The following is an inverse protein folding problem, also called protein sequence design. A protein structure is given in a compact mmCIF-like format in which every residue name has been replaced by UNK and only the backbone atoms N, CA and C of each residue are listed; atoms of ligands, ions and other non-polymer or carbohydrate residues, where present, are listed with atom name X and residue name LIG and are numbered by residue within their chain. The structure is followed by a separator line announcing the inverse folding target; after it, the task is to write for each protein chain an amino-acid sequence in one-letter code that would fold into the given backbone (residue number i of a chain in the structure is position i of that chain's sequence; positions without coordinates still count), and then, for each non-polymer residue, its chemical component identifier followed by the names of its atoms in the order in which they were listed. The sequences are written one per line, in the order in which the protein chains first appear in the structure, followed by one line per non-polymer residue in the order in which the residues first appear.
data_IF_400570706943
#
_entry.id   IF_400570706943
#
_cell.length_a   1.000
_cell.length_b   1.000
_cell.length_c   1.000
_cell.angle_alpha   90.00
_cell.angle_beta   90.00
_cell.angle_gamma   90.00
#
_symmetry.space_group_name_H-M   'P 1'
#
loop_
_entity.id
_entity.type
_entity.pdbx_description
1 polymer ?
#
# COMPACT_ATOMS: atom_id res chain seq x y z
N UNK A 1 -20.16 20.92 -16.04
CA UNK A 1 -18.95 21.06 -15.61
C UNK A 1 -17.59 19.90 -14.70
N UNK A 2 -16.76 19.62 -14.87
CA UNK A 2 -15.79 18.65 -14.54
C UNK A 2 -15.62 19.34 -12.79
N UNK A 3 -15.71 17.92 -12.31
CA UNK A 3 -15.63 18.48 -10.73
C UNK A 3 -14.27 17.86 -10.41
N UNK A 4 -13.59 19.10 -9.61
CA UNK A 4 -12.04 18.78 -9.16
C UNK A 4 -11.80 18.71 -7.42
N UNK A 5 -11.27 17.72 -6.96
CA UNK A 5 -11.00 17.82 -5.40
C UNK A 5 -9.40 18.16 -5.34
N UNK A 6 -9.35 18.88 -4.59
CA UNK A 6 -7.79 19.09 -4.13
C UNK A 6 -7.24 18.34 -2.98
N UNK A 7 -6.15 17.74 -3.22
CA UNK A 7 -5.25 16.88 -2.39
C UNK A 7 -4.14 17.51 -1.94
N UNK A 8 -3.89 18.19 -0.40
CA UNK A 8 -2.89 18.50 -0.35
C UNK A 8 -1.92 17.94 1.17
N UNK A 9 -0.69 17.78 1.22
CA UNK A 9 0.01 17.35 2.67
C UNK A 9 0.91 18.14 3.14
N UNK A 10 0.51 18.94 4.37
CA UNK A 10 0.98 20.17 4.38
C UNK A 10 1.92 20.13 5.70
N UNK A 11 2.90 19.94 5.75
CA UNK A 11 4.28 19.99 7.03
C UNK A 11 4.24 20.71 7.88
N UNK A 12 4.78 20.96 8.91
CA UNK A 12 4.55 21.80 9.96
C UNK A 12 6.25 22.11 10.31
N UNK A 13 7.21 21.37 9.64
CA UNK A 13 8.47 21.82 9.31
C UNK A 13 8.86 22.29 8.21
N UNK A 14 8.11 22.67 6.80
CA UNK A 14 8.43 23.74 5.87
C UNK A 14 8.43 24.80 6.05
N UNK A 15 9.79 25.00 6.39
CA UNK A 15 10.43 26.84 6.44
C UNK A 15 10.72 26.80 4.86
N UNK A 16 9.52 27.29 4.65
CA UNK A 16 9.54 28.30 3.44
C UNK A 16 8.22 28.08 2.12
N UNK A 17 7.24 27.28 2.43
CA UNK A 17 6.19 27.08 2.12
C UNK A 17 4.81 27.56 1.94
N UNK A 18 3.67 28.21 2.72
CA UNK A 18 2.71 28.23 3.19
C UNK A 18 1.82 27.58 2.44
N UNK A 19 1.18 26.40 3.48
CA UNK A 19 -0.02 25.65 2.76
C UNK A 19 -0.80 26.33 2.38
N UNK A 20 -1.03 27.62 3.00
CA UNK A 20 -2.56 28.28 2.05
C UNK A 20 -1.85 28.70 0.39
N UNK A 21 -0.78 28.74 0.33
CA UNK A 21 -0.44 29.62 -1.06
C UNK A 21 0.05 28.27 -1.61
N UNK A 22 -0.21 27.05 -1.56
CA UNK A 22 -0.33 26.07 -2.43
C UNK A 22 -1.89 25.80 -2.81
N UNK A 23 -2.63 25.88 -1.53
CA UNK A 23 -4.18 25.58 -1.76
C UNK A 23 -4.47 26.47 -2.86
N UNK A 24 -4.08 28.02 -2.53
CA UNK A 24 -4.82 28.77 -3.76
C UNK A 24 -4.28 28.86 -4.97
N UNK A 25 -2.67 28.76 -5.00
CA UNK A 25 -2.44 28.01 -6.41
C UNK A 25 -3.69 27.23 -7.56
N UNK A 26 -3.51 26.27 -6.06
CA UNK A 26 -4.84 24.79 -6.71
C UNK A 26 -5.74 25.25 -7.17
N UNK A 27 -6.50 25.98 -6.28
CA UNK A 27 -8.15 26.35 -6.54
C UNK A 27 -7.77 27.35 -7.63
N UNK A 28 -7.03 28.53 -8.02
CA UNK A 28 -7.09 29.58 -9.40
C UNK A 28 -6.70 28.56 -10.26
N UNK A 29 -5.75 27.17 -9.90
CA UNK A 29 -5.66 26.53 -11.56
C UNK A 29 -7.10 25.79 -12.14
N UNK A 30 -7.71 25.52 -10.92
CA UNK A 30 -8.95 24.85 -11.26
C UNK A 30 -9.72 25.95 -11.84
N UNK A 31 -9.88 27.03 -11.48
CA UNK A 31 -10.81 27.94 -11.92
C UNK A 31 -10.38 28.62 -13.55
N UNK A 32 -9.22 28.82 -13.63
CA UNK A 32 -8.67 28.87 -15.46
C UNK A 32 -9.03 27.47 -15.85
N UNK A 33 -9.11 26.68 -15.45
CA UNK A 33 -9.63 24.89 -16.28
C UNK A 33 -10.78 24.81 -16.49
N UNK A 34 -11.71 25.75 -15.82
CA UNK A 34 -13.15 25.83 -15.71
C UNK A 34 -13.48 24.34 -14.88
N UNK A 35 -12.73 24.19 -13.75
CA UNK A 35 -13.72 23.22 -12.88
C UNK A 35 -14.23 23.45 -11.59
N UNK A 36 -15.30 23.02 -11.42
CA UNK A 36 -15.85 23.49 -10.01
C UNK A 36 -15.16 22.51 -8.97
N UNK A 37 -14.85 22.75 -7.90
CA UNK A 37 -14.49 22.73 -6.67
C UNK A 37 -15.22 21.99 -5.95
N UNK A 38 -15.48 20.88 -5.91
CA UNK A 38 -15.92 19.97 -4.86
C UNK A 38 -15.63 19.40 -3.64
N UNK A 39 -14.42 19.63 -3.14
CA UNK A 39 -13.93 19.10 -2.07
C UNK A 39 -12.42 19.59 -2.04
N UNK A 40 -11.69 19.67 -0.67
CA UNK A 40 -10.89 19.81 -0.41
C UNK A 40 -10.33 18.85 0.75
N UNK A 41 -9.19 18.21 0.27
CA UNK A 41 -8.97 17.33 1.57
C UNK A 41 -7.40 17.65 1.86
N UNK A 42 -7.34 18.11 3.65
CA UNK A 42 -5.77 18.44 3.78
C UNK A 42 -5.24 17.42 4.72
N UNK A 43 -4.61 17.02 4.76
CA UNK A 43 -3.52 16.28 5.56
C UNK A 43 -2.68 17.12 6.48
N UNK A 44 -1.98 17.12 7.79
CA UNK A 44 -1.05 17.85 8.24
C UNK A 44 -0.37 16.34 8.65
N UNK A 45 0.90 16.65 8.24
CA UNK A 45 2.11 15.95 8.70
C UNK A 45 2.26 16.62 10.14
N UNK A 46 2.12 15.90 11.68
CA UNK A 46 2.95 16.09 12.40
C UNK A 46 3.86 14.55 12.76
N UNK A 47 5.05 15.07 13.08
CA UNK A 47 6.11 14.33 13.01
C UNK A 47 5.86 12.73 13.64
N UNK A 48 4.91 12.30 14.49
CA UNK A 48 4.27 11.15 15.22
C UNK A 48 3.85 10.06 14.70
N UNK A 49 2.50 10.92 14.50
CA UNK A 49 1.49 10.74 13.45
C UNK A 49 1.28 10.66 12.24
N UNK A 50 1.63 9.67 11.10
CA UNK A 50 1.88 10.29 9.77
C UNK A 50 0.22 9.35 9.37
N UNK A 51 -0.76 9.85 9.87
CA UNK A 51 -2.38 9.41 10.15
C UNK A 51 -2.56 9.94 8.76
N UNK A 52 -2.88 9.40 7.37
CA UNK A 52 -3.79 10.09 6.24
C UNK A 52 -5.32 10.17 6.50
N UNK A 53 -5.70 10.39 7.33
CA UNK A 53 -6.96 10.31 7.10
C UNK A 53 -7.89 10.73 5.92
N UNK A 54 -7.16 12.12 5.81
CA UNK A 54 -7.89 13.20 4.54
C UNK A 54 -7.64 12.55 2.95
N UNK A 55 -6.35 11.57 2.91
CA UNK A 55 -6.20 10.65 2.04
C UNK A 55 -6.87 9.20 1.70
N UNK A 56 -7.46 8.83 3.01
CA UNK A 56 -8.40 7.70 2.47
C UNK A 56 -9.46 8.12 2.39
N UNK A 57 -10.15 9.26 3.20
CA UNK A 57 -11.68 9.94 2.86
C UNK A 57 -11.57 10.20 1.12
N UNK A 58 -10.79 11.22 0.87
CA UNK A 58 -10.22 11.43 -0.77
C UNK A 58 -10.12 9.46 -1.78
N UNK A 59 -9.72 8.92 -1.18
CA UNK A 59 -9.70 8.00 -2.11
C UNK A 59 -10.93 7.13 -2.12
N UNK A 60 -11.81 7.09 -0.74
CA UNK A 60 -13.43 6.44 -0.37
C UNK A 60 -13.96 7.39 -1.48
N UNK A 61 -14.05 8.98 -1.68
CA UNK A 61 -14.58 9.86 -2.52
C UNK A 61 -14.73 9.55 -3.90
N UNK A 62 -13.36 8.97 -4.30
CA UNK A 62 -12.87 8.43 -5.85
C UNK A 62 -13.84 7.48 -6.04
N UNK A 63 -14.03 6.32 -4.95
CA UNK A 63 -14.77 5.09 -5.31
C UNK A 63 -15.93 5.83 -5.52
N UNK A 64 -16.64 6.33 -5.02
CA UNK A 64 -17.89 6.85 -5.07
C UNK A 64 -18.44 7.62 -6.22
N UNK A 65 -17.25 8.15 -7.11
CA UNK A 65 -17.25 9.33 -8.20
C UNK A 65 -17.57 10.45 -7.38
N UNK A 66 -17.27 11.16 -6.59
CA UNK A 66 -17.41 11.99 -5.57
C UNK A 66 -16.80 13.41 -6.45
N UNK A 67 -15.68 13.41 -7.13
CA UNK A 67 -15.27 13.94 -8.23
C UNK A 67 -14.27 13.41 -9.71
N UNK A 68 -14.12 13.69 -10.94
CA UNK A 68 -13.72 13.71 -11.94
C UNK A 68 -12.38 14.25 -12.08
N UNK A 69 -11.63 14.69 -11.60
CA UNK A 69 -10.14 14.96 -11.53
C UNK A 69 -9.67 15.50 -10.33
N UNK A 70 -8.79 14.80 -9.82
CA UNK A 70 -7.52 15.48 -8.48
C UNK A 70 -6.60 16.24 -8.96
N UNK A 71 -6.50 16.92 -7.97
CA UNK A 71 -5.23 18.29 -8.33
C UNK A 71 -4.82 17.86 -6.84
N UNK A 72 -3.37 17.68 -7.63
CA UNK A 72 -1.84 18.02 -6.04
C UNK A 72 -1.21 18.69 -6.70
N UNK A 73 -0.77 19.56 -5.51
CA UNK A 73 0.60 20.50 -5.46
C UNK A 73 1.99 19.75 -6.59
N UNK A 74 2.08 18.69 -5.87
CA UNK A 74 3.39 17.61 -5.99
C UNK A 74 3.11 16.26 -5.70
N UNK A 75 3.81 15.09 -6.65
CA UNK A 75 3.95 13.91 -6.36
C UNK A 75 4.28 13.30 -5.01
N UNK A 76 5.24 14.20 -4.21
CA UNK A 76 5.90 13.60 -2.86
C UNK A 76 5.06 14.02 -1.84
N UNK A 77 4.12 15.23 -2.41
CA UNK A 77 2.63 15.15 -1.08
C UNK A 77 1.78 14.72 -1.22
N UNK A 78 1.54 13.84 -2.62
CA UNK A 78 0.61 12.99 -2.69
C UNK A 78 1.21 12.02 -2.46
N UNK A 79 2.24 11.02 -3.11
CA UNK A 79 2.45 9.79 -2.45
C UNK A 79 3.88 9.74 -1.54
N UNK A 80 3.96 8.57 -1.24
CA UNK A 80 5.05 8.77 -0.44
C UNK A 80 6.16 7.58 -0.83
N UNK A 81 5.91 6.75 -2.12
CA UNK A 81 6.74 6.46 -3.11
C UNK A 81 6.59 6.24 -4.48
N UNK A 82 6.92 5.75 -5.24
CA UNK A 82 6.71 5.44 -6.94
C UNK A 82 5.62 4.87 -7.18
N UNK A 83 5.99 3.71 -5.95
CA UNK A 83 4.46 2.51 -6.10
C UNK A 83 3.23 3.17 -6.09
N UNK A 84 3.47 3.50 -4.81
CA UNK A 84 1.77 4.39 -4.23
C UNK A 84 1.36 5.50 -5.14
N UNK A 85 2.60 6.10 -5.56
CA UNK A 85 1.85 6.92 -6.97
C UNK A 85 0.99 6.15 -7.74
N UNK A 86 2.03 5.24 -8.15
CA UNK A 86 1.33 4.14 -9.66
C UNK A 86 0.30 3.81 -9.51
N UNK A 87 0.06 2.86 -8.13
CA UNK A 87 -0.96 2.47 -7.83
C UNK A 87 -2.19 2.88 -7.79
N UNK A 88 -2.18 4.46 -6.97
CA UNK A 88 -3.35 5.26 -7.05
C UNK A 88 -3.77 5.53 -8.15
N UNK A 89 -2.69 5.73 -9.40
CA UNK A 89 -3.03 6.38 -10.54
C UNK A 89 -3.55 5.31 -11.70
N UNK A 90 -3.31 4.50 -11.39
CA UNK A 90 -4.16 3.40 -11.80
C UNK A 90 -5.75 2.88 -11.60
N UNK A 91 -5.39 2.94 -10.09
CA UNK A 91 -7.16 3.09 -9.44
C UNK A 91 -8.20 4.48 -10.08
N UNK A 92 -7.54 5.72 -10.20
CA UNK A 92 -8.06 6.58 -10.75
C UNK A 92 -8.61 6.47 -12.16
N UNK A 93 -7.50 5.96 -13.00
CA UNK A 93 -7.66 5.60 -14.39
C UNK A 93 -8.64 4.63 -14.43
N UNK A 94 -9.03 3.60 -13.61
CA UNK A 94 -10.06 2.76 -13.77
C UNK A 94 -11.58 3.27 -13.44
N UNK A 95 -11.66 4.38 -12.34
CA UNK A 95 -12.64 4.77 -12.13
C UNK A 95 -12.46 5.71 -12.65
N UNK A 96 -12.04 6.09 -14.13
CA UNK A 96 -12.15 7.43 -14.93
C UNK A 96 -12.10 8.97 -14.39
N UNK A 97 -11.50 8.94 -13.39
CA UNK A 97 -10.85 10.44 -12.96
C UNK A 97 -9.25 10.50 -13.36
N UNK A 98 -9.17 12.04 -13.58
CA UNK A 98 -7.99 12.61 -14.31
C UNK A 98 -7.27 12.60 -12.89
N UNK A 99 -5.80 13.10 -13.09
CA UNK A 99 -5.06 13.47 -12.21
C UNK A 99 -3.96 14.15 -12.81
N UNK A 100 -3.90 15.81 -11.72
CA UNK A 100 -3.13 16.84 -11.96
C UNK A 100 -2.24 16.90 -11.44
N UNK A 101 -0.33 17.15 -11.28
CA UNK A 101 0.37 17.76 -10.30
C UNK A 101 0.66 18.81 -11.04
N UNK A 102 0.16 20.00 -9.85
CA UNK A 102 0.30 21.42 -10.63
C UNK A 102 2.04 21.61 -10.91
N UNK A 103 2.74 20.87 -10.50
CA UNK A 103 4.32 21.69 -9.97
C UNK A 103 4.88 20.94 -10.80
N UNK A 104 4.79 19.70 -11.29
CA UNK A 104 5.57 18.98 -12.06
C UNK A 104 4.80 18.66 -13.80
N UNK A 105 3.70 19.98 -13.84
CA UNK A 105 3.07 19.82 -15.44
C UNK A 105 2.26 18.80 -15.43
N UNK A 106 2.28 17.08 -14.87
CA UNK A 106 1.77 16.51 -15.21
C UNK A 106 0.47 16.58 -15.14
N UNK A 107 -0.69 15.69 -16.52
CA UNK A 107 -1.47 16.30 -16.71
C UNK A 107 -2.15 15.05 -17.01
N UNK A 108 -3.40 13.91 -16.80
CA UNK A 108 -3.79 13.30 -17.04
C UNK A 108 -4.88 13.37 -18.27
N UNK A 109 -5.49 14.78 -17.97
CA UNK A 109 -6.25 14.87 -18.86
C UNK A 109 -5.99 15.26 -20.24
N UNK A 110 -4.53 15.04 -20.85
CA UNK A 110 -3.60 15.50 -22.03
C UNK A 110 -3.15 13.94 -22.04
N UNK A 111 -3.06 13.90 -23.71
CA UNK A 111 -2.39 12.23 -24.27
C UNK A 111 -0.77 12.11 -23.95
N UNK A 112 -0.44 13.70 -23.53
CA UNK A 112 1.21 13.60 -23.09
C UNK A 112 1.03 13.19 -21.69
N UNK A 113 0.35 13.80 -20.80
CA UNK A 113 -0.01 13.43 -19.39
C UNK A 113 0.64 12.24 -18.93
N UNK A 114 -1.21 11.51 -19.96
CA UNK A 114 -1.28 9.88 -20.20
C UNK A 114 -0.47 8.60 -20.69
N UNK A 115 0.66 9.21 -21.19
CA UNK A 115 1.59 8.28 -21.80
C UNK A 115 2.85 8.47 -20.93
N UNK A 116 3.19 9.53 -20.04
CA UNK A 116 4.00 10.12 -18.84
C UNK A 116 4.17 9.00 -17.71
N UNK A 117 2.46 8.74 -17.20
CA UNK A 117 1.99 8.03 -16.51
C UNK A 117 1.96 6.46 -17.44
N UNK A 118 1.56 6.10 -17.91
CA UNK A 118 1.84 5.04 -18.66
C UNK A 118 3.60 4.14 -18.36
N UNK A 119 4.48 5.20 -18.83
CA UNK A 119 5.72 4.78 -18.81
C UNK A 119 6.21 4.42 -17.35
N UNK A 120 5.63 5.56 -16.46
CA UNK A 120 5.80 5.51 -14.93
C UNK A 120 5.16 4.16 -13.98
N UNK A 121 3.65 3.62 -14.76
CA UNK A 121 3.52 2.30 -14.46
C UNK A 121 4.50 1.48 -14.94
N UNK A 122 5.19 1.26 -16.19
CA UNK A 122 5.92 0.28 -16.67
C UNK A 122 7.14 0.05 -15.88
N UNK A 123 7.45 0.92 -15.44
CA UNK A 123 8.76 1.42 -14.41
C UNK A 123 8.69 0.65 -13.63
N UNK A 124 7.75 1.23 -12.77
CA UNK A 124 7.13 0.22 -11.43
C UNK A 124 7.06 -1.17 -11.40
N UNK A 125 6.20 -1.68 -12.46
CA UNK A 125 6.07 -3.01 -12.68
C UNK A 125 7.32 -3.65 -12.95
N UNK A 126 8.18 -2.87 -13.64
CA UNK A 126 9.46 -3.70 -13.75
C UNK A 126 10.26 -3.57 -12.73
N UNK A 127 10.88 -2.48 -11.80
CA UNK A 127 11.51 -3.18 -10.53
C UNK A 127 10.25 -3.88 -9.83
N UNK A 128 9.37 -3.93 -9.71
CA UNK A 128 8.67 -5.33 -8.50
C UNK A 128 9.32 -6.44 -9.29
N UNK A 129 9.40 -6.72 -10.88
CA UNK A 129 9.89 -7.58 -11.22
C UNK A 129 11.10 -7.99 -10.49
N UNK A 130 11.66 -7.09 -10.88
CA UNK A 130 12.99 -7.12 -10.75
C UNK A 130 13.76 -7.73 -9.23
N UNK A 131 12.85 -7.00 -8.15
CA UNK A 131 12.77 -7.44 -6.49
C UNK A 131 12.15 -8.79 -6.55
N UNK A 132 11.44 -9.03 -7.20
CA UNK A 132 10.74 -10.53 -7.29
C UNK A 132 11.48 -11.55 -6.73
N UNK A 133 12.46 -11.52 -8.58
CA UNK A 133 13.56 -12.19 -8.88
C UNK A 133 15.05 -12.12 -7.94
N UNK A 134 15.31 -11.15 -7.28
CA UNK A 134 16.10 -11.05 -6.15
C UNK A 134 15.60 -11.71 -5.20
N UNK A 135 14.58 -11.70 -5.00
CA UNK A 135 14.45 -12.59 -4.06
C UNK A 135 14.36 -13.87 -3.59
N UNK A 136 13.57 -14.52 -5.10
CA UNK A 136 13.55 -15.89 -5.44
C UNK A 136 14.73 -16.37 -5.56
N UNK A 137 15.99 -15.52 -6.22
CA UNK A 137 17.27 -15.87 -6.33
C UNK A 137 17.57 -16.22 -4.93
N UNK A 138 17.78 -15.08 -4.01
CA UNK A 138 17.85 -15.20 -2.93
C UNK A 138 17.18 -16.25 -1.75
N UNK A 139 16.15 -16.83 -1.73
CA UNK A 139 15.59 -18.50 -1.59
C UNK A 139 16.33 -19.22 -2.18
N UNK A 140 16.37 -19.89 -3.31
CA UNK A 140 16.80 -20.11 -4.02
C UNK A 140 18.57 -20.97 -3.14
N UNK A 141 19.27 -19.73 -3.01
CA UNK A 141 20.43 -19.82 -2.93
C UNK A 141 20.25 -20.08 -1.04
N UNK A 142 19.50 -19.73 0.03
CA UNK A 142 19.63 -19.87 1.25
C UNK A 142 18.70 -21.72 1.44
N UNK A 143 18.04 -21.83 0.30
CA UNK A 143 17.43 -23.79 0.46
C UNK A 143 18.89 -24.26 0.04
N UNK A 144 19.74 -23.87 -1.28
CA UNK A 144 21.01 -25.12 -1.32
C UNK A 144 21.92 -24.56 -0.55
N UNK A 145 22.04 -23.79 0.86
CA UNK A 145 22.75 -23.20 1.67
C UNK A 145 21.72 -24.21 3.10
N UNK A 146 21.04 -25.26 2.71
CA UNK A 146 20.28 -25.82 3.87
C UNK A 146 19.74 -24.70 4.14
N UNK A 147 19.52 -24.08 4.80
CA UNK A 147 18.69 -22.84 5.42
C UNK A 147 17.37 -22.43 5.12
N UNK A 148 16.33 -22.80 6.28
CA UNK A 148 15.15 -23.16 6.10
C UNK A 148 14.68 -21.95 5.93
N UNK A 149 13.32 -22.33 4.95
CA UNK A 149 13.06 -20.73 3.63
C UNK A 149 11.37 -20.92 3.76
N UNK A 150 10.99 -20.77 5.19
CA UNK A 150 9.51 -21.16 5.33
C UNK A 150 9.29 -20.52 6.73
N UNK A 151 7.70 -20.82 7.18
CA UNK A 151 7.69 -20.96 8.76
C UNK A 151 8.69 -21.48 9.64
N UNK A 152 9.03 -20.82 10.88
CA UNK A 152 10.10 -21.62 11.88
C UNK A 152 9.43 -23.00 11.94
N UNK A 153 10.24 -24.26 12.07
CA UNK A 153 10.39 -25.45 12.70
C UNK A 153 9.71 -25.38 14.30
N UNK A 154 9.11 -26.22 14.37
CA UNK A 154 8.66 -26.62 16.22
C UNK A 154 9.58 -26.83 16.77
N UNK A 155 10.10 -26.57 17.75
CA UNK A 155 11.43 -26.72 18.56
C UNK A 155 11.29 -28.45 18.77
N UNK A 156 12.13 -29.13 18.95
CA UNK A 156 12.38 -30.67 18.86
C UNK A 156 12.09 -30.99 20.08
N UNK A 157 11.93 -30.32 21.09
CA UNK A 157 11.28 -30.62 22.40
C UNK A 157 9.79 -30.44 22.65
N UNK A 158 9.40 -29.07 21.77
CA UNK A 158 7.49 -29.45 21.93
C UNK A 158 7.18 -30.46 20.83
N UNK A 159 8.03 -30.74 19.79
CA UNK A 159 7.45 -31.78 19.01
C UNK A 159 7.10 -33.07 19.85
N UNK A 160 8.58 -33.68 20.42
CA UNK A 160 8.29 -34.81 21.76
C UNK A 160 6.99 -34.57 22.77
N UNK A 161 6.92 -33.48 23.05
CA UNK A 161 6.31 -33.67 24.31
C UNK A 161 4.49 -33.81 23.77
N UNK A 162 4.39 -33.20 22.20
CA UNK A 162 3.32 -33.51 21.37
C UNK A 162 2.84 -34.67 21.09
N UNK A 163 4.10 -35.70 20.78
CA UNK A 163 4.11 -36.87 20.82
C UNK A 163 4.07 -37.63 21.84
N UNK A 164 4.34 -37.58 22.87
CA UNK A 164 3.94 -38.09 24.27
C UNK A 164 2.66 -37.98 24.57
N UNK A 165 1.75 -36.90 24.86
CA UNK A 165 0.18 -36.75 24.72
C UNK A 165 -0.52 -37.16 23.70
N UNK A 166 0.13 -37.36 22.71
CA UNK A 166 -0.67 -38.11 21.37
C UNK A 166 -0.76 -39.80 22.02
N UNK A 167 0.63 -40.25 22.78
CA UNK A 167 0.83 -41.70 22.96
C UNK A 167 0.00 -42.05 24.30
N UNK A 168 -0.18 -41.12 25.27
CA UNK A 168 -0.71 -41.33 26.38
C UNK A 168 -2.41 -41.23 26.40
N UNK A 169 -2.65 -40.68 24.91
CA UNK A 169 -4.28 -40.99 24.65
C UNK A 169 -5.28 -40.11 25.45
N UNK A 170 -4.85 -39.49 26.55
CA UNK A 170 -5.83 -38.85 27.51
C UNK A 170 -6.64 -37.79 27.01
N UNK A 171 -5.80 -37.11 25.91
CA UNK A 171 -6.27 -35.65 25.19
C UNK A 171 -6.44 -35.99 23.64
N UNK A 172 -7.62 -35.02 23.54
CA UNK A 172 -8.07 -34.72 21.99
C UNK A 172 -7.13 -33.82 21.63
N UNK A 173 -6.49 -34.28 20.06
CA UNK A 173 -5.96 -32.87 18.82
C UNK A 173 -6.24 -31.55 19.60
N UNK A 174 -7.39 -31.65 19.88
CA UNK A 174 -7.68 -29.89 20.06
C UNK A 174 -7.14 -29.35 21.27
N UNK A 175 -7.29 -30.29 22.51
CA UNK A 175 -6.81 -30.29 23.75
C UNK A 175 -5.62 -29.99 23.96
N UNK A 176 -4.57 -30.63 22.89
CA UNK A 176 -3.15 -30.75 22.68
C UNK A 176 -2.43 -29.37 22.59
N UNK A 177 -3.42 -29.06 21.23
CA UNK A 177 -3.09 -27.86 20.72
C UNK A 177 -3.09 -26.57 21.22
N UNK A 178 -4.20 -26.08 22.03
CA UNK A 178 -4.54 -25.66 23.33
C UNK A 178 -2.90 -25.21 24.80
N UNK A 179 -3.42 -26.57 25.19
CA UNK A 179 -2.19 -26.88 26.00
C UNK A 179 -0.68 -26.58 25.74
N UNK A 180 -0.16 -26.73 24.39
CA UNK A 180 0.84 -26.68 24.04
C UNK A 180 1.15 -24.94 22.47
N UNK A 181 -0.12 -24.19 23.09
CA UNK A 181 -0.27 -23.19 22.14
C UNK A 181 0.21 -23.13 20.67
N UNK A 182 -0.12 -24.14 20.06
CA UNK A 182 -0.14 -24.84 18.60
C UNK A 182 -1.47 -24.99 18.12
N UNK A 183 -1.59 -25.31 17.03
CA UNK A 183 -2.75 -25.79 16.09
C UNK A 183 -3.26 -26.94 16.24
N UNK A 184 -4.49 -27.56 16.23
CA UNK A 184 -4.79 -29.12 16.39
C UNK A 184 -4.52 -29.28 14.90
N UNK A 185 -4.05 -29.01 13.83
CA UNK A 185 -4.10 -29.28 12.81
C UNK A 185 -2.45 -29.53 12.76
N UNK A 186 -1.82 -28.91 13.28
CA UNK A 186 -0.61 -29.06 13.10
C UNK A 186 0.05 -30.24 14.77
N UNK A 187 -0.54 -30.79 15.21
CA UNK A 187 -1.20 -31.86 16.38
C UNK A 187 -1.25 -32.92 15.44
N UNK A 188 -1.77 -32.61 14.52
CA UNK A 188 -2.52 -34.00 13.62
C UNK A 188 -1.15 -34.49 12.66
N UNK A 189 -0.85 -33.86 11.94
CA UNK A 189 0.27 -33.73 10.82
C UNK A 189 1.76 -34.19 11.66
N UNK A 190 1.88 -33.61 12.95
CA UNK A 190 3.47 -34.34 13.70
C UNK A 190 2.69 -36.12 14.06
N UNK A 191 0.84 -36.54 14.25
CA UNK A 191 0.88 -37.72 14.36
C UNK A 191 1.16 -38.94 13.38
N UNK A 192 0.79 -38.07 12.17
CA UNK A 192 0.70 -39.00 11.13
C UNK A 192 2.83 -39.27 10.29
N UNK A 193 2.89 -37.78 11.00
CA UNK A 193 4.80 -38.36 9.97
C UNK A 193 5.29 -39.43 10.71
N UNK A 194 4.81 -40.53 11.60
CA UNK A 194 5.49 -41.06 12.36
C UNK A 194 4.71 -42.70 12.75
N UNK A 195 3.91 -42.79 11.62
CA UNK A 195 3.31 -43.73 11.18
C UNK A 195 3.83 -43.95 9.48
#
# INVERSE_FOLDING_TARGET
MRRAAIYARVSTTDRGQDPETQLRQLREYAERRGFSLAHEYVDHASGAKNDRAEYRAMLEAARKRGFDVLLVWRYDRFARSMRELVNALAEFDGLGIDFVSYNEGADTTTPQGRLLFGIMASLAEFERSLIAERVKAGMARAKAQGKHTGRPRLPEAKRREILELLREGNLSRRAIGKKLDVSHEFVRLIGEEKL
#
